data_IF_579201144876
#
_entry.id   IF_579201144876
#
_cell.length_a   1.000
_cell.length_b   1.000
_cell.length_c   1.000
_cell.angle_alpha   90.00
_cell.angle_beta   90.00
_cell.angle_gamma   90.00
#
_symmetry.space_group_name_H-M   'P 1'
#
loop_
_entity.id
_entity.type
_entity.pdbx_description
1 polymer ?
#
# COMPACT_ATOMS: atom_id res chain seq x y z
N UNK A 1 10.33 -2.51 6.29
CA UNK A 1 11.11 -1.38 5.75
C UNK A 1 10.61 -1.04 4.27
N UNK A 2 9.73 -0.13 3.81
CA UNK A 2 9.08 -0.23 2.60
C UNK A 2 10.42 0.12 1.72
N UNK A 3 10.06 0.07 0.28
CA UNK A 3 10.84 -0.45 -0.51
C UNK A 3 10.32 0.83 -1.58
N UNK A 4 11.43 1.33 -2.09
CA UNK A 4 11.24 2.23 -2.76
C UNK A 4 12.07 2.58 -4.11
N UNK A 5 11.23 2.57 -5.55
CA UNK A 5 11.38 2.28 -6.75
C UNK A 5 11.55 3.10 -7.65
N UNK A 6 12.79 3.91 -8.56
CA UNK A 6 13.01 4.75 -9.05
C UNK A 6 13.05 4.77 -10.47
N UNK A 7 12.02 5.02 -11.76
CA UNK A 7 12.42 4.92 -12.61
C UNK A 7 12.22 6.21 -14.00
N UNK A 8 13.58 6.57 -14.06
CA UNK A 8 13.60 7.52 -15.05
C UNK A 8 14.72 7.53 -16.19
N UNK A 9 15.02 8.20 -17.30
CA UNK A 9 15.98 7.71 -18.24
C UNK A 9 16.94 8.70 -17.86
N UNK A 10 16.34 9.80 -17.46
CA UNK A 10 17.64 10.95 -17.50
C UNK A 10 18.20 10.69 -16.29
N UNK A 11 19.83 10.38 -16.47
CA UNK A 11 20.68 10.32 -15.05
C UNK A 11 20.67 11.22 -14.87
N UNK A 12 20.44 12.18 -15.19
CA UNK A 12 21.15 13.49 -14.02
C UNK A 12 20.12 13.90 -12.82
N UNK A 13 18.77 14.00 -13.81
CA UNK A 13 17.36 14.02 -12.70
C UNK A 13 17.48 12.71 -11.95
N UNK A 14 17.46 11.36 -12.55
CA UNK A 14 17.35 10.39 -11.27
C UNK A 14 17.97 10.35 -10.26
N UNK A 15 19.40 10.88 -10.59
CA UNK A 15 20.34 11.18 -9.31
C UNK A 15 20.00 11.91 -8.65
N UNK A 16 19.48 13.33 -8.78
CA UNK A 16 18.95 14.12 -8.10
C UNK A 16 17.44 13.67 -6.81
N UNK A 17 16.56 12.82 -7.69
CA UNK A 17 15.53 12.61 -7.12
C UNK A 17 16.03 11.35 -5.90
N UNK A 18 17.20 10.62 -6.74
CA UNK A 18 17.42 9.34 -5.60
C UNK A 18 18.27 9.99 -3.82
N UNK A 19 19.14 10.49 -4.49
CA UNK A 19 19.99 11.73 -3.74
C UNK A 19 19.06 12.49 -2.48
N UNK A 20 17.58 13.16 -3.18
CA UNK A 20 16.47 13.59 -2.19
C UNK A 20 16.01 12.34 -1.52
N UNK A 21 15.52 11.41 -1.66
CA UNK A 21 15.03 10.25 -1.04
C UNK A 21 15.97 10.04 -0.06
N UNK A 22 16.87 9.64 -0.76
CA UNK A 22 17.94 9.01 0.52
C UNK A 22 18.51 9.59 1.66
N UNK A 23 18.60 10.85 1.50
CA UNK A 23 18.83 12.06 2.51
C UNK A 23 17.81 12.26 3.49
N UNK A 24 16.49 12.27 2.97
CA UNK A 24 14.95 12.75 3.46
C UNK A 24 14.68 10.97 4.36
N UNK A 25 14.52 10.38 4.05
CA UNK A 25 14.85 8.85 4.91
C UNK A 25 15.78 8.74 5.71
N UNK A 26 17.40 9.08 5.62
CA UNK A 26 18.37 9.19 6.48
C UNK A 26 17.50 10.38 7.96
N UNK A 27 17.27 11.47 7.17
CA UNK A 27 17.28 12.41 8.70
C UNK A 27 16.05 12.17 9.21
N UNK A 28 15.09 11.20 8.48
CA UNK A 28 13.91 11.10 9.66
C UNK A 28 13.95 9.84 10.15
N UNK A 29 14.82 9.02 10.40
CA UNK A 29 15.22 7.87 10.69
C UNK A 29 14.21 6.80 10.10
N UNK A 30 13.11 7.07 8.76
CA UNK A 30 12.13 6.21 8.09
C UNK A 30 12.88 4.95 7.79
N UNK A 31 11.56 4.24 8.13
CA UNK A 31 12.08 2.53 7.94
C UNK A 31 11.65 2.37 6.73
N UNK A 32 12.34 3.05 5.77
CA UNK A 32 12.47 3.42 3.92
C UNK A 32 13.45 3.10 3.54
N UNK A 33 13.64 1.99 2.04
CA UNK A 33 15.15 2.27 1.49
C UNK A 33 14.57 2.24 -0.22
N UNK A 34 15.58 3.17 -0.71
CA UNK A 34 15.72 3.44 -2.33
C UNK A 34 16.11 1.69 -2.66
N UNK A 35 15.57 0.60 -3.40
CA UNK A 35 15.47 -0.84 -4.09
C UNK A 35 16.05 -0.39 -5.12
N UNK A 36 15.46 0.33 -5.66
CA UNK A 36 15.71 0.01 -7.34
C UNK A 36 15.99 1.44 -7.78
N UNK A 37 16.82 2.18 -8.38
CA UNK A 37 16.89 3.20 -9.33
C UNK A 37 17.43 3.23 -10.95
N UNK A 38 16.32 2.97 -11.68
CA UNK A 38 16.79 2.35 -13.03
C UNK A 38 16.33 3.54 -14.64
N UNK A 39 17.32 3.44 -15.37
CA UNK A 39 16.83 3.99 -15.98
C UNK A 39 15.91 3.47 -17.42
N UNK A 40 15.44 2.36 -16.91
CA UNK A 40 14.37 1.89 -18.20
C UNK A 40 13.65 0.80 -17.30
N UNK A 41 12.04 0.42 -17.63
CA UNK A 41 11.08 -0.47 -16.76
C UNK A 41 12.07 -1.87 -16.40
N UNK A 42 12.81 -2.87 -17.50
CA UNK A 42 13.24 -3.75 -16.98
C UNK A 42 13.67 -3.97 -15.98
N UNK A 43 15.01 -3.56 -15.53
CA UNK A 43 15.26 -3.79 -14.13
C UNK A 43 14.89 -3.17 -12.86
N UNK A 44 13.52 -2.41 -13.49
CA UNK A 44 12.88 -2.13 -11.76
C UNK A 44 12.13 -3.68 -11.70
N UNK A 45 11.29 -4.07 -12.90
CA UNK A 45 10.54 -5.27 -12.78
C UNK A 45 11.29 -6.37 -12.11
N UNK A 46 12.29 -6.58 -12.46
CA UNK A 46 12.54 -7.53 -12.20
C UNK A 46 13.49 -7.71 -10.48
N UNK A 47 13.76 -6.38 -9.76
CA UNK A 47 13.85 -6.14 -8.70
C UNK A 47 12.98 -5.98 -7.64
N UNK A 48 11.32 -5.77 -8.63
CA UNK A 48 10.43 -6.13 -7.87
C UNK A 48 9.76 -7.39 -8.19
N UNK A 49 9.94 -8.79 -8.98
CA UNK A 49 9.82 -9.81 -9.17
C UNK A 49 10.72 -10.34 -7.64
N UNK A 50 12.03 -9.97 -7.77
CA UNK A 50 12.47 -11.07 -6.76
C UNK A 50 11.97 -10.46 -5.19
N UNK A 51 11.71 -9.30 -5.09
CA UNK A 51 11.39 -8.86 -3.31
C UNK A 51 9.99 -9.43 -3.29
N UNK A 52 9.28 -9.84 -4.46
CA UNK A 52 7.94 -10.14 -4.16
C UNK A 52 6.34 -8.41 -3.69
N UNK A 53 5.83 -8.63 -3.73
CA UNK A 53 4.38 -8.04 -3.90
C UNK A 53 5.29 -7.05 -1.95
N UNK A 54 5.19 -6.02 -1.65
CA UNK A 54 5.10 -5.48 -0.61
C UNK A 54 4.48 -4.07 -0.43
N UNK A 55 3.97 -3.60 -1.11
CA UNK A 55 3.09 -2.24 -0.99
C UNK A 55 4.74 -0.98 -1.07
N UNK A 56 5.18 -1.04 -1.89
CA UNK A 56 6.20 -0.01 -2.69
C UNK A 56 6.04 1.23 -2.89
N UNK A 57 6.51 2.09 -2.87
CA UNK A 57 6.62 3.22 -3.61
C UNK A 57 7.30 3.60 -4.71
N UNK A 58 6.59 4.23 -5.81
CA UNK A 58 7.11 3.96 -7.10
C UNK A 58 7.29 5.80 -7.63
N UNK A 59 8.23 5.86 -8.02
CA UNK A 59 8.55 7.40 -8.38
C UNK A 59 8.99 6.71 -9.93
N UNK A 60 7.81 7.23 -10.93
CA UNK A 60 7.85 7.05 -12.55
C UNK A 60 8.16 8.20 -13.22
N UNK A 61 9.24 8.17 -13.73
CA UNK A 61 8.62 9.21 -15.55
C UNK A 61 7.69 8.25 -16.29
N UNK A 62 7.02 9.81 -16.57
CA UNK A 62 6.21 9.39 -17.44
C UNK A 62 6.72 9.19 -19.04
N UNK A 63 8.01 9.78 -19.21
CA UNK A 63 8.13 9.27 -20.76
C UNK A 63 9.75 8.94 -20.60
N UNK A 64 9.61 7.47 -21.12
CA UNK A 64 10.77 6.90 -20.99
C UNK A 64 11.22 6.41 -22.48
N UNK A 65 12.76 6.50 -22.78
CA UNK A 65 13.02 6.55 -24.54
C UNK A 65 13.29 4.83 -24.33
N UNK A 66 12.80 4.04 -23.98
CA UNK A 66 12.52 2.40 -24.30
C UNK A 66 11.62 2.25 -24.91
N UNK A 67 11.59 1.99 -26.50
CA UNK A 67 10.63 1.76 -27.23
C UNK A 67 9.13 1.95 -27.20
N UNK A 68 8.25 0.58 -26.80
CA UNK A 68 6.85 0.94 -26.34
C UNK A 68 6.72 1.14 -24.99
N UNK A 69 7.76 1.18 -24.49
CA UNK A 69 7.52 1.79 -22.78
C UNK A 69 6.73 3.26 -22.75
N UNK A 70 5.84 3.26 -21.45
CA UNK A 70 6.27 4.95 -21.18
C UNK A 70 5.74 4.48 -19.82
N UNK A 71 5.91 5.73 -18.80
CA UNK A 71 5.43 5.38 -17.02
C UNK A 71 4.43 4.48 -17.29
N UNK A 72 2.91 5.14 -17.93
CA UNK A 72 1.92 5.12 -17.53
C UNK A 72 1.60 3.32 -17.74
N UNK A 73 2.21 2.33 -18.89
CA UNK A 73 2.30 0.77 -19.13
C UNK A 73 3.18 0.03 -17.97
N UNK A 74 4.37 1.36 -17.49
CA UNK A 74 4.97 0.46 -16.47
C UNK A 74 4.44 0.52 -15.02
N UNK A 75 3.65 1.75 -15.18
CA UNK A 75 2.69 1.71 -13.42
C UNK A 75 1.56 0.29 -13.72
N UNK A 76 0.93 0.26 -15.33
CA UNK A 76 0.24 -1.31 -15.37
C UNK A 76 0.90 -2.67 -14.58
N UNK A 77 1.56 -2.65 -15.40
CA UNK A 77 2.62 -3.55 -14.74
C UNK A 77 2.89 -3.81 -13.19
N UNK A 78 3.08 -2.66 -12.84
CA UNK A 78 3.53 -2.49 -11.33
C UNK A 78 2.58 -2.92 -10.51
N UNK A 79 0.82 -2.24 -11.23
CA UNK A 79 -0.32 -2.55 -10.58
C UNK A 79 -0.49 -4.17 -10.26
N UNK A 80 -0.39 -4.60 -11.10
CA UNK A 80 -0.28 -6.23 -11.63
C UNK A 80 0.24 -6.96 -10.57
N UNK A 81 1.95 -6.32 -10.67
CA UNK A 81 2.62 -7.30 -9.41
C UNK A 81 2.72 -6.85 -8.24
N UNK A 82 2.17 -5.35 -7.77
CA UNK A 82 1.70 -4.78 -6.27
C UNK A 82 0.76 -4.16 -6.61
N UNK A 83 -0.68 -4.48 -6.47
CA UNK A 83 -1.55 -4.02 -6.62
C UNK A 83 -2.10 -2.89 -5.35
N UNK A 84 -1.47 -2.64 -4.05
CA UNK A 84 -1.14 -1.99 -3.37
C UNK A 84 -0.28 -0.78 -3.07
N UNK A 85 0.59 -0.91 -4.26
CA UNK A 85 1.82 -0.16 -4.38
C UNK A 85 1.21 1.53 -4.54
N UNK A 86 2.16 1.96 -4.24
CA UNK A 86 2.34 3.64 -4.27
C UNK A 86 2.88 4.43 -5.52
N UNK A 87 1.97 4.93 -6.61
CA UNK A 87 2.42 5.30 -8.27
C UNK A 87 2.17 6.77 -7.85
N UNK A 88 3.71 7.32 -8.23
CA UNK A 88 4.16 8.58 -8.22
C UNK A 88 4.35 9.08 -9.83
N UNK A 89 4.02 9.80 -10.28
CA UNK A 89 4.68 10.08 -11.59
C UNK A 89 5.46 11.48 -11.57
N UNK A 90 6.17 11.26 -11.91
CA UNK A 90 7.82 12.59 -12.19
C UNK A 90 7.69 12.90 -13.86
N UNK A 91 7.15 14.01 -14.48
CA UNK A 91 7.36 14.15 -15.39
C UNK A 91 7.49 15.77 -16.14
N UNK A 92 7.95 16.12 -16.95
CA UNK A 92 8.12 17.40 -17.83
C UNK A 92 6.99 18.05 -18.07
N UNK A 93 5.55 16.80 -18.33
CA UNK A 93 4.59 17.67 -18.78
C UNK A 93 3.54 17.48 -17.80
N UNK A 94 3.01 18.85 -17.45
CA UNK A 94 1.79 18.58 -16.47
C UNK A 94 0.80 18.23 -17.02
N UNK A 95 0.46 18.80 -18.21
CA UNK A 95 -0.96 18.47 -19.18
C UNK A 95 -1.18 16.78 -18.89
N UNK A 96 -0.05 15.94 -19.16
CA UNK A 96 -0.65 14.62 -19.01
C UNK A 96 -1.05 13.45 -18.10
N UNK A 97 -0.67 14.69 -17.13
CA UNK A 97 -1.52 14.27 -15.24
C UNK A 97 -3.04 13.45 -15.53
N UNK A 98 -3.43 13.92 -16.59
CA UNK A 98 -5.21 13.51 -16.74
C UNK A 98 -5.41 12.06 -17.64
N UNK A 99 -3.86 11.68 -18.04
CA UNK A 99 -4.11 10.33 -18.26
C UNK A 99 -3.81 9.50 -17.51
N UNK A 100 -3.31 9.75 -16.41
CA UNK A 100 -3.83 8.50 -15.10
C UNK A 100 -5.09 8.20 -15.20
N UNK A 101 -6.08 8.82 -15.40
CA UNK A 101 -7.30 8.31 -14.95
C UNK A 101 -7.61 7.91 -16.61
N UNK A 102 -7.11 8.03 -17.40
CA UNK A 102 -7.87 7.02 -18.30
C UNK A 102 -7.11 5.39 -18.22
N UNK A 103 -5.87 5.59 -17.67
CA UNK A 103 -5.31 3.98 -17.29
C UNK A 103 -5.69 3.72 -16.33
N UNK A 104 -6.59 4.15 -15.50
CA UNK A 104 -7.12 3.42 -13.79
C UNK A 104 -6.06 3.13 -12.82
N UNK A 105 -5.14 4.02 -12.86
CA UNK A 105 -4.18 3.79 -12.37
C UNK A 105 -3.87 3.94 -10.65
N UNK A 106 -4.68 4.90 -10.46
CA UNK A 106 -4.59 5.33 -9.00
C UNK A 106 -3.57 6.07 -8.61
N UNK A 107 -2.67 6.93 -9.26
CA UNK A 107 -1.80 7.62 -8.92
C UNK A 107 -1.71 8.24 -7.28
N UNK A 108 -1.28 8.41 -6.65
CA UNK A 108 -0.79 9.14 -5.15
C UNK A 108 -0.54 10.74 -5.81
N UNK A 109 0.12 10.94 -6.29
CA UNK A 109 1.07 12.21 -6.64
C UNK A 109 1.17 12.14 -8.15
N UNK A 110 1.29 13.39 -8.96
CA UNK A 110 1.53 13.59 -10.10
C UNK A 110 2.96 14.59 -10.24
N UNK A 111 4.19 15.07 -10.38
CA UNK A 111 5.58 15.73 -10.06
C UNK A 111 5.53 16.42 -11.09
N UNK A 112 5.91 17.62 -11.27
CA UNK A 112 6.12 18.40 -12.77
C UNK A 112 7.74 18.46 -12.28
N UNK A 113 8.23 18.17 -13.23
CA UNK A 113 9.98 18.34 -12.97
C UNK A 113 10.43 19.80 -13.42
N UNK A 114 10.05 20.17 -11.76
CA UNK A 114 11.00 22.20 -12.06
C UNK A 114 12.69 21.83 -11.63
N UNK A 115 13.35 22.31 -12.33
CA UNK A 115 14.53 22.30 -11.95
C UNK A 115 15.10 22.83 -10.23
N UNK A 116 14.05 23.95 -10.24
CA UNK A 116 14.19 24.55 -8.90
C UNK A 116 13.23 24.01 -8.12
N UNK A 117 12.34 23.41 -8.01
CA UNK A 117 11.42 22.41 -7.31
C UNK A 117 11.63 20.85 -6.79
N UNK A 118 12.24 20.52 -7.52
CA UNK A 118 11.71 19.02 -7.73
C UNK A 118 12.00 18.37 -6.76
N UNK A 119 13.04 18.11 -6.03
CA UNK A 119 13.52 17.44 -4.64
C UNK A 119 12.55 17.64 -3.48
N UNK A 120 12.10 19.31 -3.65
CA UNK A 120 11.11 19.34 -2.38
C UNK A 120 9.72 19.18 -2.71
N UNK A 121 9.52 18.86 -4.35
CA UNK A 121 7.97 18.70 -4.44
C UNK A 121 8.33 16.76 -3.98
N UNK A 122 9.49 16.18 -4.60
CA UNK A 122 9.95 15.21 -4.37
C UNK A 122 9.92 14.14 -2.43
N UNK A 123 10.33 15.44 -2.11
CA UNK A 123 10.67 15.04 -0.52
C UNK A 123 8.85 15.56 0.19
N UNK A 124 8.18 16.60 -0.41
CA UNK A 124 6.76 16.28 0.43
C UNK A 124 5.98 15.22 -0.30
N UNK A 125 6.11 14.68 -0.95
CA UNK A 125 5.53 13.83 -1.67
C UNK A 125 5.83 12.22 -0.91
N UNK A 126 6.78 11.99 -0.68
CA UNK A 126 7.43 10.74 0.15
C UNK A 126 6.74 11.10 2.04
N UNK A 127 6.47 12.49 2.69
CA UNK A 127 6.22 12.65 3.62
C UNK A 127 4.84 12.25 3.97
N UNK A 128 4.07 12.36 2.66
CA UNK A 128 2.82 12.40 2.72
C UNK A 128 2.23 11.00 2.66
N UNK A 129 3.07 10.17 1.69
CA UNK A 129 3.42 8.81 1.65
C UNK A 129 3.93 8.22 2.82
N UNK A 130 4.88 8.45 3.44
CA UNK A 130 4.73 8.27 4.72
C UNK A 130 3.92 8.36 6.11
N UNK A 131 3.40 9.16 5.87
CA UNK A 131 2.16 9.87 6.72
C UNK A 131 0.57 8.75 6.23
N UNK A 132 0.71 8.41 5.33
CA UNK A 132 -0.44 7.71 4.79
C UNK A 132 -0.29 6.15 5.25
N UNK A 133 0.88 5.59 5.44
CA UNK A 133 1.83 4.19 5.62
C UNK A 133 1.61 3.94 7.40
N UNK A 134 1.60 5.53 7.76
CA UNK A 134 1.92 5.40 8.91
C UNK A 134 0.29 5.11 9.99
N UNK A 135 -0.57 6.39 9.20
CA UNK A 135 -1.67 5.69 9.50
C UNK A 135 -2.69 4.42 9.42
N UNK A 136 -2.16 4.26 7.99
CA UNK A 136 -2.64 2.15 7.84
C UNK A 136 -1.82 1.31 8.94
N UNK A 137 -0.66 1.51 9.01
CA UNK A 137 0.09 0.87 9.92
C UNK A 137 -0.45 0.82 12.27
N UNK A 138 -1.59 2.34 11.88
CA UNK A 138 -2.00 2.66 12.93
C UNK A 138 -3.68 1.90 13.27
N UNK A 139 -4.06 1.76 12.33
CA UNK A 139 -4.99 1.23 12.21
C UNK A 139 -5.15 0.35 10.97
N UNK A 140 -4.77 -0.71 10.59
CA UNK A 140 -5.24 -1.74 10.10
C UNK A 140 -6.34 -2.13 10.78
N UNK A 141 -7.32 -1.48 9.75
CA UNK A 141 -8.46 -2.13 10.57
C UNK A 141 -8.56 -3.49 9.60
N UNK A 142 -8.16 -4.18 10.47
CA UNK A 142 -8.35 -5.85 10.56
C UNK A 142 -9.83 -6.26 11.10
N UNK A 143 -10.41 -6.46 9.74
CA UNK A 143 -11.72 -7.12 9.56
C UNK A 143 -11.99 -8.30 9.94
N UNK A 144 -12.89 -8.72 10.79
CA UNK A 144 -13.46 -10.18 10.81
C UNK A 144 -14.63 -10.00 10.22
N UNK A 145 -14.17 -10.51 8.58
CA UNK A 145 -14.86 -11.21 7.67
C UNK A 145 -16.08 -12.37 8.62
N UNK A 146 -17.54 -12.32 8.26
CA UNK A 146 -18.57 -13.24 9.14
C UNK A 146 -19.35 -13.42 7.89
N UNK A 147 -20.50 -14.92 7.98
CA UNK A 147 -21.51 -14.93 7.10
C UNK A 147 -22.51 -15.07 7.92
N UNK A 148 -23.46 -14.10 8.28
CA UNK A 148 -24.39 -13.99 9.05
C UNK A 148 -25.61 -14.23 7.95
N UNK A 149 -26.18 -16.03 7.64
CA UNK A 149 -27.00 -16.54 6.72
C UNK A 149 -26.46 -15.86 5.29
N UNK A 150 -27.12 -15.58 4.55
CA UNK A 150 -26.78 -14.77 3.20
C UNK A 150 -26.40 -13.72 2.94
N UNK A 151 -25.90 -13.01 4.45
CA UNK A 151 -24.89 -11.23 4.27
C UNK A 151 -23.30 -11.92 4.95
N UNK A 152 -22.95 -11.09 4.36
CA UNK A 152 -21.74 -10.97 4.95
C UNK A 152 -21.54 -9.94 4.78
N UNK A 153 -20.83 -9.86 6.37
CA UNK A 153 -20.10 -9.12 7.13
C UNK A 153 -19.05 -8.25 7.29
N UNK A 154 -18.56 -7.13 7.35
CA UNK A 154 -17.15 -6.87 8.23
C UNK A 154 -17.13 -6.04 8.70
N UNK A 155 -16.70 -6.63 9.93
CA UNK A 155 -16.54 -5.94 11.53
C UNK A 155 -14.96 -5.48 11.80
N UNK A 156 -14.71 -4.32 12.26
CA UNK A 156 -13.32 -3.66 12.71
C UNK A 156 -13.29 -4.74 14.20
N UNK A 157 -12.00 -5.53 13.78
CA UNK A 157 -11.92 -5.63 15.54
C UNK A 157 -11.87 -5.11 16.44
N UNK A 158 -11.22 -3.92 15.99
CA UNK A 158 -11.47 -3.12 16.97
C UNK A 158 -12.77 -2.54 18.11
N UNK A 159 -13.63 -3.01 17.48
CA UNK A 159 -15.10 -2.71 17.46
C UNK A 159 -15.69 -4.14 18.28
N UNK A 160 -14.62 -5.03 18.29
CA UNK A 160 -15.38 -6.49 18.76
C UNK A 160 -15.08 -6.12 20.14
N UNK A 161 -16.42 -6.25 21.01
CA UNK A 161 -15.74 -6.56 22.75
C UNK A 161 -15.19 -8.18 23.12
N UNK A 162 -16.35 -8.76 22.77
CA UNK A 162 -15.73 -10.72 22.81
C UNK A 162 -16.67 -11.62 22.04
N UNK A 163 -16.53 -12.88 22.20
CA UNK A 163 -17.08 -13.88 21.87
C UNK A 163 -17.94 -14.38 22.78
N UNK A 164 -18.97 -15.14 22.49
CA UNK A 164 -19.47 -16.33 23.21
C UNK A 164 -20.07 -17.49 21.97
N UNK A 165 -20.22 -18.74 23.04
CA UNK A 165 -20.93 -19.97 22.76
C UNK A 165 -22.80 -19.28 22.28
N UNK A 166 -23.29 -19.60 21.06
CA UNK A 166 -24.70 -19.29 20.95
C UNK A 166 -25.53 -20.83 21.24
N UNK A 167 -26.84 -20.42 21.93
CA UNK A 167 -27.23 -21.37 22.13
C UNK A 167 -27.72 -22.33 20.84
N UNK A 168 -27.65 -22.18 20.18
CA UNK A 168 -27.42 -23.10 18.83
C UNK A 168 -26.63 -23.41 18.16
N UNK A 169 -26.30 -25.05 18.21
CA UNK A 169 -25.38 -25.87 17.89
C UNK A 169 -24.36 -25.01 16.95
N UNK A 170 -22.72 -25.25 16.91
CA UNK A 170 -22.21 -25.05 16.24
C UNK A 170 -22.08 -23.45 15.84
N UNK A 171 -22.95 -22.35 16.57
CA UNK A 171 -23.07 -20.95 15.97
C UNK A 171 -22.13 -19.99 17.16
N UNK A 172 -21.58 -18.88 17.12
CA UNK A 172 -21.22 -17.90 18.10
C UNK A 172 -21.79 -16.82 17.82
N UNK A 173 -21.89 -15.89 19.31
CA UNK A 173 -22.29 -14.69 19.29
C UNK A 173 -20.90 -13.46 19.50
N UNK A 174 -21.09 -12.63 18.62
CA UNK A 174 -20.19 -11.77 18.43
C UNK A 174 -20.63 -10.14 18.65
N UNK A 175 -20.15 -9.75 19.90
CA UNK A 175 -20.75 -8.52 20.56
C UNK A 175 -20.06 -7.22 20.06
N UNK A 176 -20.32 -6.00 19.79
CA UNK A 176 -19.88 -5.06 20.04
C UNK A 176 -20.62 -4.29 20.48
N UNK A 177 -20.25 -2.76 21.08
CA UNK A 177 -20.81 -1.70 21.85
C UNK A 177 -22.06 -1.14 21.52
N UNK A 178 -22.46 -1.75 19.83
CA UNK A 178 -23.81 -1.36 19.75
C UNK A 178 -24.58 -2.44 18.60
N UNK A 179 -23.70 -3.77 18.44
CA UNK A 179 -24.60 -4.65 17.94
C UNK A 179 -24.02 -6.10 18.48
N UNK A 180 -25.07 -7.29 18.07
CA UNK A 180 -25.20 -8.66 18.63
C UNK A 180 -24.99 -9.47 17.24
N UNK A 181 -24.01 -10.52 16.81
CA UNK A 181 -24.15 -11.02 15.36
C UNK A 181 -24.11 -12.49 15.85
N UNK A 182 -25.03 -13.56 15.56
CA UNK A 182 -25.16 -14.67 15.88
C UNK A 182 -24.42 -15.11 13.97
N UNK A 183 -23.41 -16.14 14.01
CA UNK A 183 -22.99 -16.73 12.68
C UNK A 183 -22.85 -17.85 13.15
N UNK A 184 -22.41 -18.65 12.21
CA UNK A 184 -21.80 -20.28 11.95
C UNK A 184 -20.44 -20.48 12.25
N UNK A 185 -19.97 -21.33 13.62
CA UNK A 185 -18.48 -21.57 13.87
C UNK A 185 -18.06 -21.55 15.11
N UNK A 186 -16.89 -21.34 15.55
CA UNK A 186 -16.48 -22.14 16.53
C UNK A 186 -15.70 -21.13 17.58
N UNK A 187 -15.59 -20.96 18.61
CA UNK A 187 -14.40 -20.49 19.22
C UNK A 187 -12.85 -20.53 18.87
N UNK A 188 -12.98 -22.32 18.70
CA UNK A 188 -11.89 -22.43 18.29
C UNK A 188 -10.96 -22.68 16.99
N UNK A 189 -11.90 -22.49 16.15
CA UNK A 189 -11.48 -21.45 14.67
C UNK A 189 -10.99 -20.11 15.11
N UNK A 190 -12.23 -19.27 16.16
CA UNK A 190 -11.78 -18.12 16.25
C UNK A 190 -10.28 -17.65 16.52
N UNK A 191 -10.18 -18.30 17.54
CA UNK A 191 -8.69 -18.78 18.49
C UNK A 191 -7.43 -18.62 17.59
N UNK A 192 -7.96 -19.37 17.01
CA UNK A 192 -6.87 -19.82 15.64
C UNK A 192 -6.94 -18.96 14.32
N UNK A 193 -7.39 -17.92 13.99
CA UNK A 193 -7.34 -16.89 13.05
C UNK A 193 -7.21 -15.70 13.84
N UNK A 194 -7.59 -15.36 15.30
CA UNK A 194 -7.26 -14.22 15.90
C UNK A 194 -6.14 -14.13 16.71
N UNK A 195 -5.46 -15.14 16.75
CA UNK A 195 -4.44 -15.29 17.47
C UNK A 195 -4.22 -14.37 18.95
N UNK A 196 -2.97 -13.85 19.45
CA UNK A 196 -2.52 -13.23 20.33
C UNK A 196 -3.87 -11.93 21.25
N UNK A 197 -4.42 -11.79 20.11
CA UNK A 197 -5.45 -10.38 20.31
C UNK A 197 -6.55 -10.90 21.35
N UNK A 198 -7.02 -12.10 21.09
CA UNK A 198 -8.27 -12.86 21.76
C UNK A 198 -8.00 -13.63 22.89
N UNK A 199 -7.97 -13.49 23.97
CA UNK A 199 -7.77 -14.20 25.27
C UNK A 199 -9.21 -15.62 25.70
N UNK A 200 -8.80 -16.62 25.45
CA UNK A 200 -10.07 -17.39 25.85
C UNK A 200 -10.00 -17.35 27.36
N UNK A 201 -11.21 -17.30 27.82
CA UNK A 201 -11.30 -17.05 29.33
C UNK A 201 -12.21 -18.25 29.77
N UNK A 202 -12.98 -18.64 28.95
CA UNK A 202 -13.66 -20.02 29.71
C UNK A 202 -13.42 -20.97 28.48
N UNK A 203 -13.57 -22.01 29.28
CA UNK A 203 -13.76 -23.64 28.42
C UNK A 203 -14.68 -23.67 27.50
N UNK A 204 -16.10 -23.07 27.86
CA UNK A 204 -17.53 -23.49 27.03
C UNK A 204 -17.30 -22.87 25.51
#
# INVERSE_FOLDING_TARGET
>A
MIGIYLCDDDRAVRRRIQEALERKIFVEDWDMEVVCSADSPGPLLEALAERGPRRGVYFLDVELQDGDWDGFRLGQEIRRLDPHGTLVYITAYGELACRTFQYHLEAFDYIVKDPEGLEEAVCRCLEAVHARFQVERRDPEEVLTLREGDRVRHIPLKEILFFETAPAPHHVLLHTAGSRVDFVGSLSELEKRLGERFLRVHRA
#
